data_IF_656693766535
#
_entry.id   IF_656693766535
#
_cell.length_a   1.000
_cell.length_b   1.000
_cell.length_c   1.000
_cell.angle_alpha   90.00
_cell.angle_beta   90.00
_cell.angle_gamma   90.00
#
_symmetry.space_group_name_H-M   'P 1'
#
loop_
_entity.id
_entity.type
_entity.pdbx_description
1 polymer ?
#
# COMPACT_ATOMS: atom_id res chain seq x y z
N UNK A 1 -51.46 12.17 20.06
CA UNK A 1 -50.00 11.56 20.79
C UNK A 1 -49.25 10.55 19.90
N UNK A 2 -49.42 10.00 18.38
CA UNK A 2 -48.87 8.89 17.97
C UNK A 2 -47.61 9.77 17.00
N UNK A 3 -47.79 10.50 16.23
CA UNK A 3 -47.10 11.56 15.51
C UNK A 3 -45.36 11.78 15.41
N UNK A 4 -45.64 12.07 16.88
CA UNK A 4 -44.07 12.68 17.39
C UNK A 4 -43.25 11.64 17.54
N UNK A 5 -43.29 10.23 17.57
CA UNK A 5 -42.88 9.10 17.53
C UNK A 5 -42.26 8.56 16.57
N UNK A 6 -42.95 8.55 15.30
CA UNK A 6 -42.38 8.56 13.76
C UNK A 6 -41.25 9.17 13.26
N UNK A 7 -41.53 10.23 13.64
CA UNK A 7 -40.51 11.54 12.96
C UNK A 7 -38.92 10.96 14.05
N UNK A 8 -39.01 10.79 14.94
CA UNK A 8 -37.40 10.17 15.92
C UNK A 8 -36.96 8.73 15.27
N UNK A 9 -37.83 8.04 14.96
CA UNK A 9 -37.77 6.79 14.47
C UNK A 9 -37.15 7.08 12.84
N UNK A 10 -37.96 7.90 12.36
CA UNK A 10 -37.06 7.95 10.88
C UNK A 10 -35.80 8.69 11.01
N UNK A 11 -35.43 9.67 12.04
CA UNK A 11 -34.31 10.18 11.98
C UNK A 11 -32.92 9.59 12.70
N UNK A 12 -33.45 8.23 13.70
CA UNK A 12 -32.49 7.53 13.67
C UNK A 12 -32.28 6.52 12.85
N UNK A 13 -32.95 6.03 11.75
CA UNK A 13 -32.68 4.85 10.69
C UNK A 13 -31.85 5.81 9.60
N UNK A 14 -32.69 7.37 9.44
CA UNK A 14 -31.33 8.24 8.86
C UNK A 14 -29.81 8.31 9.02
N UNK A 15 -29.67 8.69 9.91
CA UNK A 15 -28.79 9.12 10.46
C UNK A 15 -27.56 8.00 11.04
N UNK A 16 -28.27 6.35 11.32
CA UNK A 16 -27.29 5.30 10.99
C UNK A 16 -27.05 4.97 9.37
N UNK A 17 -27.58 4.89 8.98
CA UNK A 17 -27.57 4.70 7.30
C UNK A 17 -26.56 5.28 6.45
N UNK A 18 -26.21 6.95 7.21
CA UNK A 18 -25.23 7.86 6.57
C UNK A 18 -23.90 7.05 7.30
N UNK A 19 -23.74 7.04 8.12
CA UNK A 19 -22.24 6.03 9.09
C UNK A 19 -22.65 5.02 8.75
N UNK A 20 -22.93 4.07 8.36
CA UNK A 20 -22.88 2.73 7.93
C UNK A 20 -22.44 2.97 6.30
N UNK A 21 -22.79 3.96 5.51
CA UNK A 21 -22.01 3.99 4.33
C UNK A 21 -21.13 4.80 4.24
N UNK A 22 -20.44 5.48 4.73
CA UNK A 22 -19.40 6.36 5.14
C UNK A 22 -17.93 5.49 5.63
N UNK A 23 -18.77 4.42 6.61
CA UNK A 23 -17.74 3.30 7.18
C UNK A 23 -17.46 2.19 5.83
N UNK A 24 -18.29 1.86 5.50
CA UNK A 24 -18.47 0.92 3.73
C UNK A 24 -17.72 1.30 2.73
N UNK A 25 -17.61 2.45 2.76
CA UNK A 25 -17.11 3.27 1.54
C UNK A 25 -15.33 3.65 1.79
N UNK A 26 -15.34 3.98 3.43
CA UNK A 26 -13.96 3.68 3.95
C UNK A 26 -13.22 2.36 3.47
N UNK A 27 -14.08 1.51 3.92
CA UNK A 27 -13.53 0.07 3.97
C UNK A 27 -13.30 -0.85 2.69
N UNK A 28 -14.25 -0.12 1.65
CA UNK A 28 -13.82 -0.51 0.09
C UNK A 28 -12.56 0.18 -0.43
N UNK A 29 -12.40 1.46 -0.04
CA UNK A 29 -11.10 2.32 -0.58
C UNK A 29 -10.04 1.67 0.13
N UNK A 30 -9.74 1.05 1.52
CA UNK A 30 -8.60 0.21 1.88
C UNK A 30 -8.63 -1.13 0.98
N UNK A 31 -9.90 -2.03 0.62
CA UNK A 31 -9.68 -2.88 0.32
C UNK A 31 -8.64 -2.64 -1.29
N UNK A 32 -9.47 -1.91 -2.00
CA UNK A 32 -8.92 -1.34 -3.30
C UNK A 32 -6.82 -0.65 -3.30
N UNK A 33 -7.22 -0.41 -2.03
CA UNK A 33 -5.95 0.46 -2.11
C UNK A 33 -4.59 -1.20 -2.07
N UNK A 34 -5.65 -2.04 -0.94
CA UNK A 34 -4.36 -3.32 -0.83
C UNK A 34 -3.89 -3.71 -1.92
N UNK A 35 -5.28 -4.15 -2.68
CA UNK A 35 -5.12 -4.97 -3.84
C UNK A 35 -3.80 -4.43 -5.06
N UNK A 36 -4.31 -2.78 -5.15
CA UNK A 36 -3.66 -2.23 -6.08
C UNK A 36 -2.01 -1.71 -5.80
N UNK A 37 -1.41 -1.81 -4.34
CA UNK A 37 -0.18 -2.31 -3.58
C UNK A 37 0.08 -4.20 -4.39
N UNK A 38 -0.62 -4.66 -3.77
CA UNK A 38 -0.48 -6.40 -4.21
C UNK A 38 0.29 -6.57 -5.77
N UNK A 39 -0.63 -6.15 -6.41
CA UNK A 39 -0.72 -5.97 -8.07
C UNK A 39 0.28 -4.66 -8.74
N UNK A 40 0.84 -3.73 -8.20
CA UNK A 40 2.21 -3.15 -8.40
C UNK A 40 3.39 -3.51 -7.99
N UNK A 41 3.29 -4.47 -7.04
CA UNK A 41 4.54 -4.95 -6.42
C UNK A 41 4.69 -6.74 -7.15
N UNK A 42 3.75 -7.16 -7.57
CA UNK A 42 3.43 -8.08 -9.23
C UNK A 42 4.43 -7.33 -10.26
N UNK A 43 4.07 -6.68 -10.93
CA UNK A 43 3.89 -5.54 -11.89
C UNK A 43 5.91 -5.59 -11.75
N UNK A 44 6.28 -4.69 -10.65
CA UNK A 44 7.74 -4.12 -10.13
C UNK A 44 8.58 -5.45 -10.39
N UNK A 45 8.27 -6.79 -9.31
CA UNK A 45 8.85 -7.74 -9.32
C UNK A 45 9.25 -8.28 -10.69
N UNK A 46 8.31 -8.20 -11.99
CA UNK A 46 8.64 -8.54 -12.95
C UNK A 46 9.27 -8.06 -13.87
N UNK A 47 8.86 -7.12 -13.64
CA UNK A 47 9.38 -5.42 -14.44
C UNK A 47 10.85 -5.72 -14.10
N UNK A 48 11.58 -6.15 -12.96
CA UNK A 48 12.68 -6.35 -12.59
C UNK A 48 13.90 -7.36 -12.69
N UNK A 49 13.01 -8.42 -12.96
CA UNK A 49 13.15 -9.80 -13.01
C UNK A 49 13.53 -9.97 -14.65
N UNK A 50 12.81 -9.72 -15.45
CA UNK A 50 12.53 -9.69 -16.61
C UNK A 50 13.43 -8.76 -17.62
N UNK A 51 13.51 -7.42 -17.04
CA UNK A 51 14.49 -6.52 -17.58
C UNK A 51 13.56 -6.08 -19.03
N UNK A 52 12.66 -5.74 -19.79
CA UNK A 52 12.11 -5.20 -20.72
C UNK A 52 12.67 -4.12 -21.15
N UNK A 53 13.56 -4.12 -22.55
CA UNK A 53 14.24 -2.96 -23.31
C UNK A 53 12.87 -1.94 -23.15
N UNK A 54 13.54 -0.64 -22.96
CA UNK A 54 12.71 0.53 -23.07
C UNK A 54 11.70 1.42 -21.86
N UNK A 55 11.41 0.18 -21.06
CA UNK A 55 10.65 0.28 -20.08
C UNK A 55 11.48 0.56 -18.84
N UNK A 56 12.21 1.15 -18.42
CA UNK A 56 13.01 1.93 -17.40
C UNK A 56 12.11 3.11 -17.33
N UNK A 57 12.02 3.98 -18.02
CA UNK A 57 11.44 5.15 -17.94
C UNK A 57 10.01 4.99 -17.02
N UNK A 58 9.21 4.08 -17.40
CA UNK A 58 7.90 3.62 -16.92
C UNK A 58 8.23 3.01 -15.81
N UNK A 59 9.18 1.75 -15.35
CA UNK A 59 9.64 1.36 -14.40
C UNK A 59 9.67 2.27 -12.73
N UNK A 60 10.58 3.13 -13.30
CA UNK A 60 10.95 4.33 -11.98
C UNK A 60 9.41 5.15 -11.67
N UNK A 61 8.61 4.91 -12.56
CA UNK A 61 7.51 5.71 -12.22
C UNK A 61 6.81 4.76 -11.36
N UNK A 62 6.71 3.75 -11.59
CA UNK A 62 5.86 2.80 -10.66
C UNK A 62 6.11 2.43 -9.62
N UNK A 63 7.68 2.72 -9.28
CA UNK A 63 8.25 2.48 -8.18
C UNK A 63 8.07 3.61 -7.09
N UNK A 64 7.55 4.38 -8.20
CA UNK A 64 7.13 6.00 -6.94
C UNK A 64 5.63 5.80 -6.79
N UNK A 65 5.19 5.34 -7.54
CA UNK A 65 3.47 5.29 -7.45
C UNK A 65 3.77 4.12 -6.14
N UNK A 66 4.28 3.12 -6.55
CA UNK A 66 4.05 1.82 -5.46
C UNK A 66 4.48 2.71 -3.81
N UNK A 67 5.60 3.77 -3.80
CA UNK A 67 6.16 4.14 -2.82
C UNK A 67 4.90 4.94 -2.04
N UNK A 68 3.91 5.57 -3.03
CA UNK A 68 2.57 6.29 -2.75
C UNK A 68 1.80 5.52 -2.56
N UNK A 69 1.48 4.62 -2.64
CA UNK A 69 0.27 3.33 -2.47
C UNK A 69 0.33 3.15 -0.96
N UNK A 70 2.19 2.80 -0.85
CA UNK A 70 2.11 2.45 0.70
C UNK A 70 1.99 3.41 1.48
N UNK A 71 2.26 4.83 1.35
CA UNK A 71 2.37 6.14 1.82
C UNK A 71 0.69 6.10 2.76
N UNK A 72 0.01 5.87 1.60
CA UNK A 72 -1.51 6.10 1.85
C UNK A 72 -2.20 5.27 2.83
N UNK A 73 -1.34 3.45 3.16
CA UNK A 73 -1.82 2.62 3.41
C UNK A 73 -1.40 3.39 5.15
N UNK A 74 -0.08 3.25 5.46
CA UNK A 74 0.48 3.82 6.11
C UNK A 74 -0.39 4.83 7.22
N UNK A 75 -0.60 5.94 6.00
CA UNK A 75 -1.52 7.14 6.66
C UNK A 75 -3.08 6.40 7.37
N UNK A 76 -3.77 5.62 6.18
CA UNK A 76 -5.15 5.25 6.41
C UNK A 76 -4.91 4.23 7.52
N UNK A 77 -4.30 3.61 8.25
CA UNK A 77 -3.81 2.32 9.38
C UNK A 77 -3.72 3.51 10.38
N UNK A 78 -3.18 4.71 10.49
CA UNK A 78 -3.01 5.30 11.95
C UNK A 78 -4.05 6.13 11.81
N UNK A 79 -4.89 6.41 10.90
CA UNK A 79 -6.19 6.89 11.34
C UNK A 79 -7.57 6.32 11.79
N UNK A 80 -7.35 4.99 10.95
CA UNK A 80 -8.79 3.77 11.88
C UNK A 80 -7.73 2.63 11.58
N UNK A 81 -7.06 2.34 12.54
CA UNK A 81 -6.21 1.33 12.73
C UNK A 81 -7.62 -0.14 12.51
N UNK A 82 -8.66 -0.34 13.35
CA UNK A 82 -9.49 -1.00 13.59
C UNK A 82 -10.05 -1.46 12.07
N UNK A 83 -10.87 0.04 11.50
CA UNK A 83 -11.37 -0.17 10.08
C UNK A 83 -10.39 -0.94 8.70
N UNK A 84 -8.97 -0.80 9.25
CA UNK A 84 -7.99 -1.22 8.29
C UNK A 84 -7.46 -2.40 8.73
N UNK A 85 -7.91 -2.82 9.72
CA UNK A 85 -6.96 -4.06 10.11
C UNK A 85 -7.08 -5.40 8.83
N UNK A 86 -8.39 -5.58 8.55
CA UNK A 86 -8.41 -7.00 7.28
C UNK A 86 -7.70 -6.99 6.55
N UNK A 87 -7.34 -5.14 6.02
CA UNK A 87 -6.68 -4.92 4.51
C UNK A 87 -5.14 -4.69 4.55
N UNK A 88 -4.92 -4.43 6.22
CA UNK A 88 -3.39 -4.38 6.69
C UNK A 88 -3.09 -6.35 6.78
N UNK A 89 -3.51 -6.88 7.31
CA UNK A 89 -3.46 -8.36 7.38
C UNK A 89 -3.53 -9.00 5.98
N UNK A 90 -4.34 -8.53 5.15
CA UNK A 90 -4.20 -9.44 3.92
C UNK A 90 -2.88 -8.60 2.96
N UNK A 91 -2.29 -7.65 2.95
CA UNK A 91 -1.04 -7.59 2.74
C UNK A 91 0.05 -7.80 3.56
N UNK A 92 -0.01 -8.04 4.83
CA UNK A 92 1.48 -8.38 5.36
C UNK A 92 1.19 -9.57 5.36
N UNK A 93 0.23 -11.03 5.10
CA UNK A 93 -0.09 -12.06 5.32
C UNK A 93 0.45 -12.74 4.34
N UNK A 94 0.19 -12.09 2.89
CA UNK A 94 1.18 -12.24 1.51
C UNK A 94 2.80 -12.35 1.84
N UNK A 95 3.36 -11.72 2.55
CA UNK A 95 4.75 -11.49 2.85
C UNK A 95 5.24 -10.32 2.40
N UNK A 96 6.45 -10.21 2.85
CA UNK A 96 7.61 -9.09 2.40
C UNK A 96 7.28 -8.67 0.48
N UNK A 97 7.24 -7.58 0.25
CA UNK A 97 7.29 -7.47 -1.03
C UNK A 97 7.70 -7.59 -1.96
N UNK A 98 7.93 -8.23 -2.87
CA UNK A 98 8.75 -9.55 -4.05
C UNK A 98 9.85 -8.10 -4.91
N UNK A 99 9.53 -7.52 -5.25
CA UNK A 99 10.56 -6.50 -5.64
C UNK A 99 11.36 -6.13 -4.65
N UNK A 100 11.17 -6.03 -3.51
CA UNK A 100 12.20 -5.20 -2.44
C UNK A 100 13.02 -7.05 -1.79
N UNK A 101 12.92 -8.03 -2.62
CA UNK A 101 13.64 -9.09 -2.33
C UNK A 101 14.66 -9.16 -3.19
N UNK A 102 14.16 -8.46 -4.57
CA UNK A 102 15.10 -8.75 -5.95
C UNK A 102 16.58 -8.08 -5.33
N UNK A 103 17.75 -9.14 -5.50
CA UNK A 103 19.43 -8.82 -5.54
C UNK A 103 19.58 -7.69 -6.03
N UNK A 104 20.05 -6.39 -5.16
CA UNK A 104 20.67 -5.62 -5.75
C UNK A 104 22.46 -5.29 -5.64
N UNK A 105 22.92 -6.67 -6.17
CA UNK A 105 24.35 -6.59 -5.90
C UNK A 105 24.95 -6.23 -7.08
N UNK A 106 26.41 -5.89 -7.19
CA UNK A 106 26.94 -5.43 -8.65
C UNK A 106 26.29 -6.08 -9.81
N UNK A 107 26.83 -7.27 -10.02
CA UNK A 107 26.00 -7.70 -11.17
C UNK A 107 24.81 -7.48 -11.76
N UNK A 108 23.85 -7.64 -10.72
CA UNK A 108 22.51 -7.26 -11.05
C UNK A 108 22.19 -5.81 -11.32
N UNK A 109 23.11 -4.74 -10.32
CA UNK A 109 23.04 -3.60 -11.14
C UNK A 109 23.90 -2.97 -12.18
N UNK A 110 24.84 -3.78 -12.90
CA UNK A 110 25.00 -3.41 -14.23
C UNK A 110 24.51 -4.20 -14.99
N UNK A 111 23.41 -5.19 -14.78
CA UNK A 111 22.64 -5.80 -15.91
C UNK A 111 21.14 -4.80 -16.09
N UNK A 112 20.71 -4.01 -14.55
CA UNK A 112 19.97 -3.15 -14.43
C UNK A 112 20.37 -2.03 -15.99
N UNK A 113 21.28 -1.40 -15.58
CA UNK A 113 22.11 -0.21 -16.53
C UNK A 113 22.21 -0.79 -17.98
N UNK A 114 22.32 -1.70 -18.29
CA UNK A 114 22.96 -2.17 -19.73
C UNK A 114 21.19 -2.64 -20.43
N UNK A 115 20.13 -2.75 -19.75
CA UNK A 115 18.58 -3.19 -20.23
C UNK A 115 17.78 -2.36 -20.50
N UNK A 116 17.99 -1.50 -19.64
CA UNK A 116 17.39 -0.53 -19.60
C UNK A 116 17.88 0.70 -19.91
N UNK A 117 19.07 1.02 -20.58
CA UNK A 117 19.97 1.88 -20.92
C UNK A 117 20.00 3.19 -19.39
N UNK A 118 20.00 3.04 -18.87
CA UNK A 118 20.32 3.66 -17.21
C UNK A 118 21.78 4.36 -17.48
N UNK A 119 21.26 5.68 -16.83
CA UNK A 119 22.66 5.88 -15.99
C UNK A 119 22.74 5.49 -14.85
N UNK A 120 24.25 5.94 -14.05
CA UNK A 120 24.22 6.09 -12.62
C UNK A 120 23.42 6.49 -11.55
N UNK A 121 22.63 8.13 -11.90
CA UNK A 121 21.86 8.71 -11.64
C UNK A 121 20.31 7.97 -11.73
N UNK A 122 19.85 7.26 -12.43
CA UNK A 122 18.88 6.89 -12.61
C UNK A 122 19.05 5.53 -11.24
N UNK A 123 19.93 4.76 -11.40
CA UNK A 123 20.35 3.62 -10.20
C UNK A 123 20.12 3.78 -8.90
N UNK A 124 21.07 5.74 -9.09
CA UNK A 124 20.84 6.11 -7.25
C UNK A 124 19.21 6.35 -7.17
N UNK A 125 18.80 6.78 -8.04
CA UNK A 125 16.90 7.00 -7.77
C UNK A 125 16.02 6.05 -7.46
N UNK A 126 16.56 4.38 -8.18
CA UNK A 126 15.89 3.47 -8.18
C UNK A 126 16.75 3.08 -5.99
N UNK A 127 17.64 3.25 -5.88
CA UNK A 127 18.47 2.58 -4.90
C UNK A 127 17.29 3.54 -3.69
N UNK A 128 17.16 4.79 -3.88
CA UNK A 128 16.33 6.01 -2.75
C UNK A 128 15.35 5.18 -3.12
N UNK A 129 14.36 5.31 -3.85
CA UNK A 129 13.22 4.88 -3.71
C UNK A 129 12.68 3.36 -3.84
N UNK A 130 13.48 2.10 -3.35
CA UNK A 130 14.03 1.02 -2.59
C UNK A 130 13.75 1.04 -1.13
N UNK A 131 15.12 2.02 -0.82
CA UNK A 131 14.97 2.44 0.45
C UNK A 131 13.39 3.01 1.31
N UNK A 132 13.06 4.04 0.58
CA UNK A 132 11.90 5.10 0.74
C UNK A 132 10.63 3.28 1.05
N UNK A 133 10.43 2.55 0.27
CA UNK A 133 9.55 1.47 0.58
C UNK A 133 9.36 0.51 1.44
N UNK A 134 11.06 -0.18 1.58
CA UNK A 134 11.66 -0.78 2.54
C UNK A 134 11.17 -0.27 4.23
N UNK A 135 11.16 1.78 4.17
CA UNK A 135 10.84 2.71 5.36
C UNK A 135 9.43 2.20 5.68
N UNK A 136 8.28 2.47 4.46
CA UNK A 136 6.57 2.17 4.47
C UNK A 136 6.29 0.81 4.85
N UNK A 137 7.17 0.36 4.35
CA UNK A 137 7.11 -1.20 4.87
C UNK A 137 6.98 -1.70 5.92
N UNK A 138 8.07 -1.16 6.94
CA UNK A 138 8.87 -1.05 7.79
C UNK A 138 7.28 -0.56 9.05
N UNK A 139 6.86 0.35 8.46
CA UNK A 139 5.87 1.05 9.38
C UNK A 139 5.12 0.25 9.57
N UNK A 140 3.85 -0.43 8.40
CA UNK A 140 2.89 -1.22 8.10
C UNK A 140 3.49 -2.49 9.20
N UNK A 141 4.42 -2.90 9.17
CA UNK A 141 4.77 -3.93 10.22
C UNK A 141 4.49 -3.82 11.67
N UNK A 142 5.22 -2.74 11.91
CA UNK A 142 5.01 -1.99 13.16
C UNK A 142 4.00 -1.81 13.67
N UNK A 143 2.63 -0.91 12.80
CA UNK A 143 1.45 -0.63 12.90
C UNK A 143 0.84 -1.99 13.17
N UNK A 144 0.78 -3.23 12.44
CA UNK A 144 0.30 -4.33 12.53
C UNK A 144 0.93 -4.75 14.27
N UNK A 145 1.54 -4.53 14.60
CA UNK A 145 2.52 -5.23 15.42
C UNK A 145 2.08 -4.64 17.14
N UNK A 146 1.61 -3.39 16.89
CA UNK A 146 1.62 -2.33 17.67
C UNK A 146 -0.05 -2.83 18.58
N UNK A 147 -0.73 -3.92 18.49
CA UNK A 147 -1.66 -4.59 19.03
C UNK A 147 -0.63 -5.23 20.46
N UNK A 148 0.45 -5.26 20.19
CA UNK A 148 1.01 -6.07 21.44
C UNK A 148 1.89 -5.33 22.90
N UNK A 149 0.97 -4.28 22.84
CA UNK A 149 1.58 -3.29 24.24
C UNK A 149 0.24 -2.89 24.66
N UNK A 150 -0.69 -3.16 24.96
CA UNK A 150 -1.74 -2.66 25.69
C UNK A 150 -3.26 -4.10 25.82
N UNK A 151 -2.20 -4.93 26.95
CA UNK A 151 -2.75 -5.61 27.66
C UNK A 151 -2.92 -4.66 28.72
N UNK A 152 -4.39 -4.46 29.75
CA UNK A 152 -3.95 -4.03 31.23
C UNK A 152 -3.27 -4.51 32.24
#
# INVERSE_FOLDING_TARGET
MWKVFYITLLALIFTKSSVVLEEERGKASVSELADKIQVLDDTLYTTITSLPAGCGAQFLADVRSFNELLRQMVEMVHADKSGTKAALDTIITRGHPRFLDTPFNNEEKKRILDNFNWTLDDLDLLYADRITAYTYWTDLLLLKNDDFQREP
#
